data_IF_157311498405
#
_entry.id   IF_157311498405
#
_cell.length_a   1.000
_cell.length_b   1.000
_cell.length_c   1.000
_cell.angle_alpha   90.00
_cell.angle_beta   90.00
_cell.angle_gamma   90.00
#
_symmetry.space_group_name_H-M   'P 1'
#
loop_
_entity.id
_entity.type
_entity.pdbx_description
1 polymer ?
#
# COMPACT_ATOMS: atom_id res chain seq x y z
N UNK A 1 -5.34 10.70 -18.93
CA UNK A 1 -6.23 11.08 -17.99
C UNK A 1 -7.07 9.99 -17.42
N UNK A 2 -7.29 8.94 -18.35
CA UNK A 2 -8.37 7.62 -17.91
C UNK A 2 -7.05 7.10 -17.02
N UNK A 3 -6.12 7.25 -17.61
CA UNK A 3 -4.53 5.96 -16.99
C UNK A 3 -4.84 6.41 -15.30
N UNK A 4 -4.25 7.60 -15.40
CA UNK A 4 -4.12 8.04 -13.81
C UNK A 4 -4.94 8.15 -13.21
N UNK A 5 -6.56 8.18 -13.27
CA UNK A 5 -7.82 8.07 -12.49
C UNK A 5 -7.66 6.72 -12.32
N UNK A 6 -7.31 5.23 -13.29
CA UNK A 6 -7.59 4.16 -12.88
C UNK A 6 -6.29 3.92 -11.64
N UNK A 7 -5.30 4.34 -12.05
CA UNK A 7 -4.48 4.26 -10.83
C UNK A 7 -5.16 4.50 -9.33
N UNK A 8 -5.56 5.95 -9.09
CA UNK A 8 -5.97 6.54 -8.01
C UNK A 8 -7.20 5.82 -7.35
N UNK A 9 -8.29 5.19 -7.97
CA UNK A 9 -9.53 4.91 -7.91
C UNK A 9 -8.81 3.28 -7.44
N UNK A 10 -7.68 2.37 -8.10
CA UNK A 10 -7.53 1.18 -7.35
C UNK A 10 -6.37 1.06 -6.29
N UNK A 11 -6.35 2.68 -5.79
CA UNK A 11 -5.60 2.96 -4.79
C UNK A 11 -6.38 3.24 -3.90
N UNK A 12 -7.57 3.87 -3.61
CA UNK A 12 -8.37 4.12 -2.61
C UNK A 12 -9.59 2.90 -2.83
N UNK A 13 -9.42 1.94 -3.44
CA UNK A 13 -9.93 0.91 -3.17
C UNK A 13 -9.18 -0.10 -2.43
N UNK A 14 -7.91 -0.06 -2.46
CA UNK A 14 -6.87 -0.71 -1.48
C UNK A 14 -7.01 -0.64 -0.27
N UNK A 15 -7.07 0.56 0.18
CA UNK A 15 -7.46 1.53 1.46
C UNK A 15 -8.20 0.87 1.99
N UNK A 16 -9.26 1.22 0.92
CA UNK A 16 -10.88 0.60 1.50
C UNK A 16 -10.74 -0.98 2.50
N UNK A 17 -10.31 -1.83 1.49
CA UNK A 17 -10.41 -3.32 1.62
C UNK A 17 -9.29 -2.97 3.33
N UNK A 18 -8.40 -3.08 2.68
CA UNK A 18 -7.11 -2.52 3.87
C UNK A 18 -7.72 -2.32 5.17
N UNK A 19 -8.62 -1.51 5.56
CA UNK A 19 -9.46 -0.99 6.72
C UNK A 19 -10.14 -1.88 6.91
N UNK A 20 -10.65 -2.45 6.31
CA UNK A 20 -11.72 -3.90 6.39
C UNK A 20 -11.17 -5.24 6.81
N UNK A 21 -9.87 -5.43 6.36
CA UNK A 21 -9.45 -6.41 6.72
C UNK A 21 -8.86 -6.17 7.80
N UNK A 22 -8.03 -4.84 8.26
CA UNK A 22 -7.97 -4.67 8.86
C UNK A 22 -8.58 -4.70 10.48
N UNK A 23 -9.66 -4.22 10.82
CA UNK A 23 -11.05 -4.62 11.05
C UNK A 23 -11.50 -5.75 11.51
N UNK A 24 -11.16 -6.81 10.78
CA UNK A 24 -11.15 -8.35 10.84
C UNK A 24 -10.27 -9.31 11.69
N UNK A 25 -9.18 -8.86 11.42
CA UNK A 25 -7.80 -8.94 11.84
C UNK A 25 -7.81 -8.68 13.70
N UNK A 26 -8.17 -7.60 13.91
CA UNK A 26 -7.76 -7.17 15.31
C UNK A 26 -9.23 -7.92 16.09
N UNK A 27 -10.86 -8.34 15.37
CA UNK A 27 -11.68 -9.05 16.02
C UNK A 27 -11.59 -10.21 16.23
N UNK A 28 -10.74 -10.75 15.22
CA UNK A 28 -9.77 -12.11 15.38
C UNK A 28 -9.04 -12.37 16.33
N UNK A 29 -8.16 -11.41 16.54
CA UNK A 29 -7.09 -11.54 17.61
C UNK A 29 -7.86 -11.23 18.96
N UNK A 30 -8.68 -10.44 18.89
CA UNK A 30 -9.67 -10.39 20.31
C UNK A 30 -10.41 -11.44 20.62
N UNK A 31 -10.92 -12.17 19.40
CA UNK A 31 -11.91 -13.39 20.16
C UNK A 31 -11.04 -14.76 20.21
N UNK A 32 -9.49 -14.58 19.83
CA UNK A 32 -8.94 -15.88 19.77
C UNK A 32 -7.82 -16.34 21.54
N UNK A 33 -7.87 -14.78 21.77
CA UNK A 33 -7.73 -14.46 23.35
C UNK A 33 -6.20 -14.91 24.37
N UNK A 34 -5.80 -16.22 23.49
CA UNK A 34 -4.64 -16.66 23.84
C UNK A 34 -3.56 -16.66 23.63
N UNK A 35 -3.51 -17.14 21.93
CA UNK A 35 -2.57 -16.98 21.07
C UNK A 35 -2.80 -16.98 19.63
N UNK A 36 -2.76 -15.09 19.33
CA UNK A 36 -3.39 -14.77 17.59
C UNK A 36 -2.48 -15.46 16.76
N UNK A 37 -2.83 -16.18 15.98
CA UNK A 37 -1.99 -16.73 14.54
C UNK A 37 -0.91 -15.56 13.81
N UNK A 38 0.32 -16.04 14.07
CA UNK A 38 1.25 -15.44 13.97
C UNK A 38 0.70 -15.07 12.67
N UNK A 39 -0.04 -15.88 11.51
CA UNK A 39 -0.08 -15.05 10.25
C UNK A 39 -1.64 -14.18 10.44
N UNK A 40 -2.11 -13.61 11.63
CA UNK A 40 -3.33 -12.53 11.44
C UNK A 40 -2.24 -11.48 11.88
N UNK A 41 -1.22 -11.45 12.82
CA UNK A 41 -0.81 -10.56 12.92
C UNK A 41 0.22 -9.45 12.02
N UNK A 42 0.96 -11.42 11.19
CA UNK A 42 1.57 -10.50 9.45
C UNK A 42 0.24 -9.58 8.43
N UNK A 43 -0.93 -10.31 8.68
CA UNK A 43 -1.92 -9.57 7.63
C UNK A 43 -2.03 -8.47 8.09
N UNK A 44 -2.51 -8.27 9.77
CA UNK A 44 -2.35 -7.04 9.84
C UNK A 44 -1.69 -5.90 10.21
N UNK A 45 -0.24 -6.40 10.35
CA UNK A 45 1.06 -5.37 9.49
C UNK A 45 1.04 -5.03 8.19
N UNK A 46 0.91 -6.36 7.64
CA UNK A 46 1.39 -6.05 5.84
C UNK A 46 -0.02 -5.16 5.22
N UNK A 47 -1.39 -5.18 5.73
CA UNK A 47 -2.78 -4.66 5.65
C UNK A 47 -1.98 -3.07 6.05
N UNK A 48 -1.59 -2.61 7.09
CA UNK A 48 -1.27 -1.43 7.89
C UNK A 48 -0.14 -0.68 6.92
N UNK A 49 0.97 -1.01 6.72
CA UNK A 49 1.53 -0.80 5.47
C UNK A 49 1.10 -0.62 4.62
N UNK A 50 0.78 -1.43 3.61
CA UNK A 50 -0.17 -0.90 2.06
C UNK A 50 -0.72 0.26 2.52
N UNK A 51 -1.77 0.07 3.40
CA UNK A 51 -2.79 1.20 3.63
C UNK A 51 -2.49 2.51 3.55
N UNK A 52 -0.87 2.59 4.33
CA UNK A 52 -0.16 3.71 4.77
C UNK A 52 0.50 4.44 3.43
N UNK A 53 1.15 3.11 2.48
CA UNK A 53 1.51 3.92 1.36
C UNK A 53 0.86 4.19 0.13
N UNK A 54 -0.24 3.75 0.66
CA UNK A 54 -1.52 4.17 -0.96
C UNK A 54 -2.36 5.47 -0.48
N UNK A 55 -2.32 5.73 1.04
CA UNK A 55 -2.46 6.71 1.17
C UNK A 55 -1.91 8.17 0.90
N UNK A 56 -0.16 8.09 0.60
CA UNK A 56 0.59 9.04 0.75
C UNK A 56 0.43 9.02 -0.72
N UNK A 57 0.39 7.83 -1.84
CA UNK A 57 -0.14 8.32 -3.19
C UNK A 57 -1.59 8.88 -3.80
N UNK A 58 -2.52 8.77 -2.69
CA UNK A 58 -3.74 9.24 -2.69
C UNK A 58 -3.33 10.63 -2.27
N UNK A 59 -2.58 11.31 -1.25
CA UNK A 59 -2.30 12.52 -1.11
C UNK A 59 -1.32 13.35 -2.29
N UNK A 60 -0.26 12.54 -3.06
CA UNK A 60 0.50 12.88 -3.93
C UNK A 60 -0.76 13.38 -5.26
N UNK A 61 -1.88 12.35 -5.33
CA UNK A 61 -2.75 12.55 -6.16
C UNK A 61 -3.42 13.93 -6.56
N UNK A 62 -3.31 14.82 -5.06
CA UNK A 62 -3.92 16.00 -4.69
C UNK A 62 -3.42 17.31 -4.81
N UNK A 63 -1.99 16.86 -4.82
CA UNK A 63 -1.06 17.94 -4.73
C UNK A 63 -0.21 18.62 -6.51
N UNK A 64 -1.31 18.14 -7.19
CA UNK A 64 -0.86 17.93 -8.49
C UNK A 64 0.56 17.73 -8.93
N UNK A 65 1.74 16.94 -7.92
CA UNK A 65 3.02 16.15 -7.85
C UNK A 65 2.67 14.36 -8.41
N UNK A 66 1.64 14.58 -9.30
CA UNK A 66 1.28 13.17 -9.51
C UNK A 66 1.56 13.17 -11.31
N UNK A 67 3.09 13.53 -11.32
CA UNK A 67 3.66 13.63 -13.07
C UNK A 67 3.23 12.02 -13.75
N UNK A 68 3.05 12.81 -14.44
CA UNK A 68 2.75 11.07 -16.48
C UNK A 68 4.12 10.24 -15.73
N UNK A 69 5.43 10.19 -15.19
CA UNK A 69 6.39 9.59 -15.31
C UNK A 69 5.89 8.12 -14.05
N UNK A 70 5.61 9.30 -13.02
CA UNK A 70 4.93 8.11 -11.87
C UNK A 70 3.83 7.15 -12.18
N UNK A 71 2.99 8.07 -12.81
CA UNK A 71 1.97 7.12 -13.84
C UNK A 71 1.65 6.20 -14.51
N UNK A 72 2.88 6.54 -15.48
CA UNK A 72 3.61 5.18 -16.14
C UNK A 72 4.54 3.61 -15.76
N UNK A 73 4.80 4.56 -14.83
CA UNK A 73 5.07 3.34 -13.38
C UNK A 73 4.31 2.35 -12.49
N UNK A 74 2.90 3.33 -12.47
CA UNK A 74 1.73 2.76 -11.43
C UNK A 74 0.80 2.15 -11.97
N UNK A 75 0.71 2.49 -13.65
CA UNK A 75 -0.58 2.01 -14.33
C UNK A 75 -0.33 0.81 -15.09
N UNK A 76 -1.79 0.19 -15.57
CA UNK A 76 -1.51 -0.82 -16.10
C UNK A 76 -2.37 -1.93 -15.35
N UNK A 77 -3.01 -3.04 -16.29
CA UNK A 77 -3.78 -3.83 -15.74
C UNK A 77 -2.96 -5.22 -14.89
N UNK A 78 -1.58 -5.14 -15.06
CA UNK A 78 -0.35 -5.98 -14.47
C UNK A 78 0.32 -4.67 -13.51
N UNK A 79 -0.01 -3.94 -13.48
CA UNK A 79 0.47 -2.72 -12.60
C UNK A 79 0.62 -2.96 -11.51
N UNK A 80 1.49 -2.25 -10.41
CA UNK A 80 1.73 -2.72 -9.12
C UNK A 80 0.66 -2.10 -8.48
N UNK A 81 -0.24 -1.38 -8.65
CA UNK A 81 -1.08 -0.62 -7.94
C UNK A 81 -2.25 -2.03 -8.08
N UNK A 82 -2.66 -2.16 -9.30
CA UNK A 82 -3.87 -3.04 -9.75
C UNK A 82 -3.86 -4.52 -9.38
N UNK A 83 -2.64 -4.49 -9.21
CA UNK A 83 -1.79 -5.87 -8.88
C UNK A 83 -1.91 -6.41 -7.01
N UNK A 84 -1.78 -5.18 -6.61
CA UNK A 84 -1.95 -4.88 -4.87
C UNK A 84 -3.52 -4.94 -4.58
N UNK A 85 -4.54 -4.47 -5.75
CA UNK A 85 -5.96 -4.66 -5.42
C UNK A 85 -6.56 -5.46 -5.95
N UNK A 86 -6.09 -6.36 -6.67
CA UNK A 86 -6.64 -8.07 -6.65
C UNK A 86 -5.89 -8.93 -5.84
N UNK A 87 -4.56 -8.66 -5.30
CA UNK A 87 -4.14 -9.70 -4.22
C UNK A 87 -5.03 -9.17 -2.84
N UNK A 88 -5.02 -8.16 -2.34
CA UNK A 88 -5.99 -7.82 -1.36
C UNK A 88 -6.88 -8.17 -1.41
N UNK A 89 -7.92 -8.07 -2.67
CA UNK A 89 -9.08 -8.29 -2.59
C UNK A 89 -9.48 -9.70 -2.50
N UNK A 90 -7.90 -10.57 -3.21
CA UNK A 90 -8.59 -12.52 -2.79
C UNK A 90 -8.30 -12.58 -1.11
N UNK A 91 -7.58 -11.55 -0.36
CA UNK A 91 -7.11 -11.89 1.13
C UNK A 91 -8.29 -11.31 1.48
N UNK A 92 -9.48 -10.47 1.34
CA UNK A 92 -10.60 -9.98 2.32
C UNK A 92 -11.28 -11.24 1.83
N UNK A 93 -11.62 -11.83 0.66
CA UNK A 93 -12.25 -13.32 0.83
C UNK A 93 -11.91 -14.12 1.25
N UNK A 94 -10.80 -14.31 1.70
CA UNK A 94 -10.47 -15.42 3.01
C UNK A 94 -11.32 -15.29 4.44
N UNK A 95 -11.59 -14.33 4.33
CA UNK A 95 -12.73 -13.52 5.81
C UNK A 95 -13.79 -14.15 5.68
N UNK A 96 -14.43 -14.24 6.95
CA UNK A 96 -15.79 -14.71 6.82
C UNK A 96 -16.62 -13.27 6.62
N UNK A 97 -17.62 -13.07 5.41
CA UNK A 97 -18.56 -11.57 5.84
C UNK A 97 -19.67 -11.61 6.59
N UNK A 98 -19.81 -12.43 7.43
CA UNK A 98 -21.12 -12.75 8.73
C UNK A 98 -20.53 -12.05 10.07
N UNK A 99 -19.27 -12.38 10.05
CA UNK A 99 -18.41 -12.42 11.68
C UNK A 99 -18.50 -10.72 12.26
N UNK A 100 -18.48 -9.56 11.38
CA UNK A 100 -18.87 -8.12 12.06
C UNK A 100 -20.02 -7.73 12.49
N UNK A 101 -21.05 -8.05 11.11
CA UNK A 101 -22.19 -7.22 11.03
C UNK A 101 -23.37 -7.58 12.36
N UNK A 102 -23.22 -8.83 13.06
CA UNK A 102 -23.88 -8.94 13.83
C UNK A 102 -23.53 -8.32 15.35
N UNK A 103 -23.74 -7.28 15.92
CA UNK A 103 -23.59 -6.99 16.97
C UNK A 103 -23.87 -7.48 18.42
N UNK A 104 -24.72 -9.12 18.19
CA UNK A 104 -24.73 -10.22 18.82
C UNK A 104 -23.69 -10.70 19.44
N UNK A 105 -23.71 -11.18 20.95
CA UNK A 105 -22.55 -12.33 21.22
C UNK A 105 -22.12 -13.14 20.26
N UNK A 106 -21.07 -13.28 20.52
CA UNK A 106 -20.02 -14.57 19.08
C UNK A 106 -20.35 -15.50 19.94
N UNK A 107 -21.59 -16.43 19.29
CA UNK A 107 -21.31 -18.16 19.84
C UNK A 107 -20.18 -18.42 19.65
N UNK A 108 -19.78 -19.29 20.81
CA UNK A 108 -19.16 -20.53 20.64
C UNK A 108 -18.53 -21.15 19.94
N UNK A 109 -19.20 -21.89 18.99
CA UNK A 109 -19.36 -21.73 17.35
C UNK A 109 -18.77 -21.65 16.51
N UNK A 110 -18.75 -19.53 16.31
CA UNK A 110 -17.81 -19.05 15.69
C UNK A 110 -16.37 -19.09 16.05
N UNK A 111 -16.06 -19.11 17.22
CA UNK A 111 -14.86 -18.65 17.76
C UNK A 111 -14.13 -20.09 17.11
N UNK A 112 -14.72 -21.31 17.75
CA UNK A 112 -14.63 -22.57 17.25
C UNK A 112 -13.83 -22.72 15.58
N UNK A 113 -15.25 -22.53 14.87
CA UNK A 113 -15.01 -22.76 13.43
C UNK A 113 -13.66 -21.57 13.12
N UNK A 114 -13.34 -20.31 13.46
CA UNK A 114 -12.28 -19.34 13.29
C UNK A 114 -10.98 -19.73 13.41
N UNK A 115 -11.15 -20.47 15.19
CA UNK A 115 -9.54 -21.29 15.02
C UNK A 115 -9.28 -22.33 13.85
N UNK A 116 -10.61 -23.28 13.78
CA UNK A 116 -10.29 -24.61 12.80
C UNK A 116 -9.95 -23.73 11.47
N UNK A 117 -10.53 -23.04 10.77
CA UNK A 117 -10.72 -22.79 9.61
C UNK A 117 -9.25 -21.71 9.58
N UNK A 118 -8.45 -20.83 10.08
CA UNK A 118 -7.63 -20.57 9.86
C UNK A 118 -6.27 -21.33 9.70
N UNK A 119 -5.74 -21.73 10.45
CA UNK A 119 -4.54 -22.63 9.59
C UNK A 119 -4.61 -23.59 8.34
N UNK A 120 -5.51 -24.01 8.08
CA UNK A 120 -5.89 -24.44 6.95
C UNK A 120 -5.85 -23.20 5.99
N UNK A 121 -5.98 -22.12 6.00
CA UNK A 121 -5.96 -20.83 5.28
C UNK A 121 -4.32 -20.50 4.93
N UNK A 122 -3.57 -20.73 6.25
CA UNK A 122 -2.02 -19.85 6.53
C UNK A 122 -1.35 -20.34 5.48
N UNK A 123 -1.22 -21.33 4.51
CA UNK A 123 -0.32 -21.32 2.59
C UNK A 123 -0.88 -19.94 1.81
N UNK A 124 -2.39 -20.10 1.91
CA UNK A 124 -2.88 -19.23 0.72
C UNK A 124 -2.99 -17.81 1.47
N UNK A 125 -3.14 -17.58 2.80
CA UNK A 125 -2.91 -16.28 3.18
C UNK A 125 -1.50 -15.91 3.24
N UNK A 126 -0.37 -16.45 3.55
CA UNK A 126 1.10 -16.22 3.17
C UNK A 126 1.71 -16.15 1.85
N UNK A 127 0.90 -17.07 0.49
CA UNK A 127 1.26 -16.75 -1.09
C UNK A 127 0.46 -14.79 -0.84
N UNK A 128 -0.56 -14.83 -0.55
CA UNK A 128 -0.95 -13.72 -1.07
C UNK A 128 -0.03 -12.32 -0.13
N UNK A 129 0.07 -12.22 0.90
CA UNK A 129 0.87 -11.71 1.60
C UNK A 129 2.51 -11.06 0.38
N UNK A 130 3.12 -12.16 0.41
CA UNK A 130 3.94 -11.79 -0.71
C UNK A 130 3.74 -11.59 -1.60
N UNK A 131 2.73 -11.80 -2.71
CA UNK A 131 2.70 -11.18 -3.83
C UNK A 131 1.44 -9.57 -2.95
N UNK A 132 1.53 -9.11 -1.99
CA UNK A 132 0.92 -7.62 -1.73
C UNK A 132 2.21 -6.69 -1.41
N UNK A 133 3.48 -7.91 -0.75
CA UNK A 133 4.71 -7.05 -0.68
C UNK A 133 5.43 -7.09 -1.92
N UNK A 134 5.10 -7.96 -2.81
CA UNK A 134 5.74 -7.44 -3.93
C UNK A 134 5.81 -5.91 -4.73
N UNK A 135 3.91 -6.26 -4.71
CA UNK A 135 3.70 -4.96 -5.20
C UNK A 135 3.74 -3.78 -4.43
N UNK A 136 3.54 -3.46 -3.09
CA UNK A 136 3.65 -2.54 -2.33
C UNK A 136 5.64 -1.80 -2.53
N UNK A 137 6.49 -2.92 -2.94
CA UNK A 137 7.71 -2.74 -2.69
C UNK A 137 7.95 -1.89 -4.54
N UNK A 138 7.12 -2.35 -5.29
CA UNK A 138 7.38 -1.46 -6.45
C UNK A 138 5.97 -0.08 -6.16
N UNK A 139 5.38 -0.05 -5.63
CA UNK A 139 4.98 1.06 -5.58
C UNK A 139 5.88 1.94 -4.72
N UNK A 140 6.77 1.92 -3.89
CA UNK A 140 7.50 2.38 -2.95
C UNK A 140 8.74 2.80 -3.73
N UNK A 141 9.33 1.50 -4.81
CA UNK A 141 10.51 2.26 -5.55
C UNK A 141 9.52 2.97 -6.81
N UNK A 142 8.64 3.10 -7.37
CA UNK A 142 8.10 4.24 -8.05
C UNK A 142 7.98 5.64 -7.37
N UNK A 143 7.80 5.81 -6.04
CA UNK A 143 7.49 6.88 -5.35
C UNK A 143 9.02 7.47 -5.16
N UNK A 144 10.09 6.29 -4.77
CA UNK A 144 11.23 6.73 -4.35
C UNK A 144 12.02 7.39 -5.43
N UNK A 145 11.72 6.91 -6.63
CA UNK A 145 12.36 7.42 -7.59
C UNK A 145 11.77 8.59 -8.40
N UNK A 146 10.50 8.78 -7.94
CA UNK A 146 9.75 10.19 -8.46
C UNK A 146 10.45 11.30 -7.60
N UNK A 147 10.61 11.10 -5.92
CA UNK A 147 11.81 11.73 -5.20
C UNK A 147 13.02 12.16 -5.34
N UNK A 148 13.30 11.31 -5.93
CA UNK A 148 14.72 11.48 -6.05
C UNK A 148 15.05 12.11 -7.50
N UNK A 149 13.97 12.35 -8.43
CA UNK A 149 14.03 13.46 -9.94
C UNK A 149 14.21 15.19 -9.33
N UNK A 150 12.99 14.49 -8.16
CA UNK A 150 12.45 15.58 -7.75
C UNK A 150 13.42 17.02 -6.66
N UNK A 151 14.65 15.97 -6.35
CA UNK A 151 15.65 16.41 -5.32
C UNK A 151 17.45 16.88 -6.50
N UNK A 152 16.62 16.22 -7.54
CA UNK A 152 17.83 16.28 -8.85
C UNK A 152 17.69 17.62 -9.23
N UNK A 153 16.41 17.51 -10.16
CA UNK A 153 15.56 18.71 -10.09
C UNK A 153 16.40 20.33 -9.26
N UNK A 154 15.63 19.73 -7.98
CA UNK A 154 16.36 20.93 -6.97
C UNK A 154 17.52 21.28 -7.19
N UNK A 155 18.28 20.42 -7.27
CA UNK A 155 19.89 20.54 -6.80
C UNK A 155 20.36 21.88 -8.07
N UNK A 156 19.69 21.06 -9.19
CA UNK A 156 20.46 21.52 -10.55
C UNK A 156 19.68 23.04 -10.58
N UNK A 157 18.60 23.58 -10.16
CA UNK A 157 18.25 24.99 -10.44
C UNK A 157 18.65 25.57 -8.94
N UNK A 158 18.82 24.94 -8.00
CA UNK A 158 20.08 25.29 -6.65
C UNK A 158 21.17 25.84 -7.43
N UNK A 159 22.03 25.04 -8.05
CA UNK A 159 23.31 25.21 -8.56
C UNK A 159 22.98 26.33 -9.79
N UNK A 160 22.23 26.40 -10.56
CA UNK A 160 21.92 27.91 -11.30
C UNK A 160 21.88 28.80 -10.49
N UNK A 161 20.74 29.33 -9.70
CA UNK A 161 20.70 29.95 -8.78
C UNK A 161 21.93 30.87 -8.20
N UNK A 162 22.89 29.65 -7.74
CA UNK A 162 23.97 30.18 -6.70
C UNK A 162 24.90 30.41 -8.01
N UNK A 163 24.82 29.75 -9.26
CA UNK A 163 25.73 30.88 -10.53
C UNK A 163 25.46 31.84 -10.99
N UNK A 164 24.47 31.96 -11.12
CA UNK A 164 23.46 33.82 -11.14
C UNK A 164 24.11 35.23 -10.21
N UNK A 165 23.97 34.55 -9.02
CA UNK A 165 23.58 35.28 -7.61
C UNK A 165 25.48 34.99 -7.48
N UNK A 166 26.63 34.76 -7.88
CA UNK A 166 28.12 34.72 -7.28
C UNK A 166 28.84 35.18 -8.39
N UNK A 167 28.47 35.18 -9.61
CA UNK A 167 28.85 36.21 -10.87
C UNK A 167 30.39 36.01 -11.17
N UNK A 168 31.00 34.48 -11.37
CA UNK A 168 32.42 34.33 -11.63
C UNK A 168 32.77 34.62 -12.71
N UNK A 169 33.40 35.65 -13.54
CA UNK A 169 33.80 35.94 -14.28
C UNK A 169 35.25 34.56 -14.11
N UNK A 170 35.83 33.66 -14.55
CA UNK A 170 36.95 33.07 -14.83
C UNK A 170 38.01 34.27 -15.31
N UNK A 171 38.91 34.87 -14.47
CA UNK A 171 40.07 35.16 -14.79
C UNK A 171 40.87 34.30 -15.26
N UNK A 172 41.63 34.15 -16.67
CA UNK A 172 42.00 33.42 -17.03
C UNK A 172 43.59 33.19 -16.59
N UNK A 173 43.99 32.17 -16.30
CA UNK A 173 45.78 32.12 -15.36
C UNK A 173 46.71 32.23 -15.58
N UNK A 174 47.45 33.34 -15.96
CA UNK A 174 48.65 33.36 -17.03
C UNK A 174 49.59 33.10 -15.50
#
# INVERSE_FOLDING_TARGET
>A
MAEALGVVASAIAVIQISQQVIKLCKFYTELLSSEAPSSLRAVLIEMSTVKSVLEGLEFLSTCDTFTPSLQNRLAGSDGPVEGCRAATTALEKLFPKDSVQSGQSTSKRQRVQATLAWPLKQGRVQELLQQISRHKAGIQLALTTEVTNDTKDIKATSEEIRFILTGRKLQPST
#
